data_IF_397372196540
#
_entry.id   IF_397372196540
#
_cell.length_a   1.000
_cell.length_b   1.000
_cell.length_c   1.000
_cell.angle_alpha   90.00
_cell.angle_beta   90.00
_cell.angle_gamma   90.00
#
_symmetry.space_group_name_H-M   'P 1'
#
loop_
_entity.id
_entity.type
_entity.pdbx_description
1 polymer ?
#
# COMPACT_ATOMS: atom_id res chain seq x y z
N UNK A 1 -13.04 -29.44 24.27
CA UNK A 1 -13.45 -29.29 23.32
C UNK A 1 -12.32 -29.30 22.45
N UNK A 2 -11.89 -30.34 21.60
CA UNK A 2 -11.30 -30.33 20.10
C UNK A 2 -11.84 -29.33 18.96
N UNK A 3 -11.58 -28.18 19.20
CA UNK A 3 -12.00 -27.18 17.75
C UNK A 3 -11.26 -27.76 16.72
N UNK A 4 -11.98 -28.84 15.94
CA UNK A 4 -11.40 -29.08 14.57
C UNK A 4 -11.28 -27.55 13.51
N UNK A 5 -10.06 -27.27 13.98
CA UNK A 5 -9.77 -26.38 13.13
C UNK A 5 -9.99 -26.55 11.11
N UNK A 6 -10.42 -25.79 10.79
CA UNK A 6 -11.03 -25.78 9.00
C UNK A 6 -10.01 -24.84 8.23
N UNK A 7 -9.38 -25.85 7.36
CA UNK A 7 -8.44 -24.49 6.47
C UNK A 7 -9.30 -23.71 5.96
N UNK A 8 -9.59 -22.35 5.84
CA UNK A 8 -10.13 -21.61 4.99
C UNK A 8 -10.18 -21.70 4.09
N UNK A 9 -11.46 -21.51 3.27
CA UNK A 9 -11.32 -21.65 1.54
C UNK A 9 -10.83 -20.27 1.05
N UNK A 10 -10.83 -20.81 -0.63
CA UNK A 10 -10.11 -19.46 -1.17
C UNK A 10 -10.93 -17.90 -0.75
N UNK A 11 -12.25 -18.02 -1.07
CA UNK A 11 -13.32 -17.08 -0.79
C UNK A 11 -12.99 -16.00 0.55
N UNK A 12 -13.27 -17.22 1.63
CA UNK A 12 -13.20 -16.77 3.48
C UNK A 12 -11.92 -15.94 3.42
N UNK A 13 -10.74 -16.73 2.69
CA UNK A 13 -9.35 -16.35 2.69
C UNK A 13 -9.03 -14.68 2.48
N UNK A 14 -9.73 -14.73 0.99
CA UNK A 14 -10.11 -13.17 0.49
C UNK A 14 -10.96 -12.52 1.45
N UNK A 15 -11.68 -12.59 1.86
CA UNK A 15 -13.03 -12.08 2.54
C UNK A 15 -12.42 -11.48 4.12
N UNK A 16 -11.57 -12.51 4.81
CA UNK A 16 -11.06 -12.07 5.98
C UNK A 16 -9.74 -11.28 5.58
N UNK A 17 -8.72 -11.29 4.62
CA UNK A 17 -7.97 -10.43 4.80
C UNK A 17 -8.26 -9.02 4.20
N UNK A 18 -9.06 -9.46 3.22
CA UNK A 18 -10.08 -7.87 2.73
C UNK A 18 -10.67 -6.97 3.98
N UNK A 19 -11.42 -7.63 5.07
CA UNK A 19 -11.80 -7.15 6.10
C UNK A 19 -11.24 -6.77 6.79
N UNK A 20 -9.87 -7.74 7.03
CA UNK A 20 -8.65 -7.07 8.49
C UNK A 20 -7.89 -6.04 7.54
N UNK A 21 -7.78 -5.78 6.19
CA UNK A 21 -6.88 -4.35 5.77
C UNK A 21 -7.84 -3.22 5.86
N UNK A 22 -9.54 -3.44 5.72
CA UNK A 22 -10.16 -2.19 5.50
C UNK A 22 -10.10 -1.97 7.16
N UNK A 23 -10.25 -2.79 7.75
CA UNK A 23 -10.36 -2.10 9.57
C UNK A 23 -8.96 -1.75 9.45
N UNK A 24 -8.12 -2.39 9.54
CA UNK A 24 -6.44 -1.94 9.97
C UNK A 24 -6.45 -0.11 9.48
N UNK A 25 -7.20 -0.14 7.81
CA UNK A 25 -6.77 1.66 7.30
C UNK A 25 -7.60 2.70 7.80
N UNK A 26 -8.66 1.83 8.70
CA UNK A 26 -9.29 3.25 9.43
C UNK A 26 -8.38 3.88 10.53
N UNK A 27 -7.00 3.08 11.17
CA UNK A 27 -6.12 3.61 12.26
C UNK A 27 -5.05 4.32 11.36
N UNK A 28 -4.48 4.00 9.91
CA UNK A 28 -3.73 3.95 9.49
C UNK A 28 -4.00 5.07 8.16
N UNK A 29 -4.71 5.33 8.28
CA UNK A 29 -5.68 6.86 7.18
C UNK A 29 -5.37 7.90 7.15
N UNK A 30 -5.04 8.46 8.72
CA UNK A 30 -4.94 9.83 9.27
C UNK A 30 -3.24 9.82 8.84
N UNK A 31 -1.91 8.79 8.85
CA UNK A 31 -0.94 9.11 8.62
C UNK A 31 -0.23 8.97 6.93
N UNK A 32 -1.66 8.30 6.10
CA UNK A 32 -1.38 8.27 4.79
C UNK A 32 -1.64 9.55 3.91
N UNK A 33 -2.85 10.54 4.52
CA UNK A 33 -3.58 11.45 4.17
C UNK A 33 -2.50 12.38 4.42
N UNK A 34 -1.67 12.44 5.50
CA UNK A 34 -0.49 13.12 5.64
C UNK A 34 0.73 13.64 4.65
N UNK A 35 1.31 11.94 4.26
CA UNK A 35 1.79 11.72 3.52
C UNK A 35 1.88 12.26 2.33
N UNK A 36 0.24 11.65 1.55
CA UNK A 36 -0.28 12.09 0.29
C UNK A 36 -0.19 13.41 0.00
N UNK A 37 -0.78 14.45 1.10
CA UNK A 37 -1.04 16.32 1.11
C UNK A 37 0.74 16.43 0.72
N UNK A 38 1.62 16.02 1.67
CA UNK A 38 3.00 16.24 1.90
C UNK A 38 3.62 16.04 0.51
N UNK A 39 3.08 14.95 -0.20
CA UNK A 39 4.07 14.57 -1.87
C UNK A 39 3.55 14.92 -2.91
N UNK A 40 2.53 16.14 -2.44
CA UNK A 40 1.73 16.64 -3.44
C UNK A 40 1.80 18.62 -3.33
N UNK A 41 1.81 18.95 -2.18
CA UNK A 41 2.25 20.16 -2.19
C UNK A 41 3.28 20.98 -1.60
N UNK A 42 4.09 19.48 -1.66
CA UNK A 42 5.72 19.66 -1.05
C UNK A 42 6.18 20.38 0.68
N UNK A 43 5.33 20.56 0.92
CA UNK A 43 4.60 21.27 2.96
C UNK A 43 5.77 20.76 3.69
N UNK A 44 6.40 20.99 4.56
CA UNK A 44 6.67 19.82 5.62
C UNK A 44 5.49 19.52 6.87
N UNK A 45 6.12 18.66 7.26
CA UNK A 45 5.05 17.36 8.28
C UNK A 45 4.06 18.27 9.22
N UNK A 46 5.08 19.00 9.68
CA UNK A 46 4.05 20.30 10.75
C UNK A 46 3.02 21.44 10.08
N UNK A 47 3.70 21.81 9.24
CA UNK A 47 2.59 22.54 8.59
C UNK A 47 1.45 21.75 7.45
N UNK A 48 2.04 20.76 7.10
CA UNK A 48 0.66 19.82 6.41
C UNK A 48 -0.40 19.35 7.35
N UNK A 49 -0.07 18.63 9.07
CA UNK A 49 -1.03 18.32 10.24
C UNK A 49 -1.50 19.54 10.43
N UNK A 50 -1.26 20.89 10.59
CA UNK A 50 -1.78 22.16 11.14
C UNK A 50 -2.77 22.44 9.84
N UNK A 51 -2.24 22.22 8.49
CA UNK A 51 -2.94 22.89 7.58
C UNK A 51 -4.61 21.80 7.56
N UNK A 52 -4.38 20.85 7.19
CA UNK A 52 -5.46 19.74 7.86
C UNK A 52 -6.69 19.92 9.18
N UNK A 53 -5.93 19.97 10.14
CA UNK A 53 -6.32 20.63 11.49
C UNK A 53 -7.59 21.76 10.90
N UNK A 54 -6.85 22.72 10.57
CA UNK A 54 -7.55 24.74 10.45
C UNK A 54 -8.68 23.95 9.08
N UNK A 55 -8.77 23.05 7.97
CA UNK A 55 -9.80 22.69 6.89
C UNK A 55 -10.75 22.27 7.63
N UNK A 56 -10.72 21.36 8.43
CA UNK A 56 -11.96 20.00 8.93
C UNK A 56 -11.71 19.93 10.31
N UNK A 57 -10.56 20.25 10.99
CA UNK A 57 -10.44 19.60 12.75
C UNK A 57 -10.07 18.14 12.01
N UNK A 58 -10.37 17.11 13.49
CA UNK A 58 -9.34 15.70 13.57
C UNK A 58 -10.36 14.98 12.42
N UNK A 59 -11.46 15.55 12.19
CA UNK A 59 -11.79 14.14 11.19
C UNK A 59 -11.85 14.94 9.43
N UNK A 60 -10.93 15.64 9.50
CA UNK A 60 -10.66 15.60 7.82
C UNK A 60 -9.38 14.19 7.71
N UNK A 61 -8.92 14.24 8.71
CA UNK A 61 -7.73 12.96 8.87
C UNK A 61 -8.48 12.17 8.07
N UNK A 62 -9.64 11.91 7.94
CA UNK A 62 -10.40 10.21 7.27
C UNK A 62 -11.28 10.67 5.97
N UNK A 63 -11.27 11.94 5.26
CA UNK A 63 -10.77 12.59 3.99
C UNK A 63 -10.76 11.25 2.96
N UNK A 64 -11.31 10.97 1.96
CA UNK A 64 -11.48 9.35 1.32
C UNK A 64 -11.47 8.75 1.43
N UNK A 65 -11.75 8.51 2.93
CA UNK A 65 -11.56 6.41 3.83
C UNK A 65 -12.54 5.67 2.92
N UNK A 66 -13.35 5.93 2.48
CA UNK A 66 -14.75 5.24 1.78
C UNK A 66 -14.06 4.29 0.35
N UNK A 67 -13.09 5.48 0.23
CA UNK A 67 -12.11 5.31 -1.32
C UNK A 67 -10.90 3.79 -0.73
N UNK A 68 -10.72 4.28 0.78
CA UNK A 68 -9.48 3.83 0.87
C UNK A 68 -10.04 1.92 1.55
N UNK A 69 -10.87 2.25 1.84
CA UNK A 69 -12.25 0.82 2.07
C UNK A 69 -12.24 -0.25 0.56
N UNK A 70 -12.56 0.42 -0.13
CA UNK A 70 -12.90 -0.01 -2.02
C UNK A 70 -11.34 -0.74 -2.08
N UNK A 71 -10.39 -0.01 -2.10
CA UNK A 71 -8.99 -0.48 -2.21
C UNK A 71 -8.83 -1.49 -1.61
N UNK A 72 -8.61 -1.65 -0.10
CA UNK A 72 -8.02 -2.78 0.65
C UNK A 72 -9.03 -3.95 0.09
N UNK A 73 -10.38 -3.79 -0.01
CA UNK A 73 -11.17 -5.10 -0.56
C UNK A 73 -10.99 -5.53 -1.57
N UNK A 74 -10.59 -4.40 -2.63
CA UNK A 74 -10.54 -4.93 -4.20
C UNK A 74 -8.93 -5.63 -4.21
N UNK A 75 -7.72 -4.65 -3.46
CA UNK A 75 -6.85 -5.07 -4.04
C UNK A 75 -6.19 -6.41 -3.13
N UNK A 76 -6.36 -5.91 -1.75
CA UNK A 76 -5.79 -6.98 -0.55
C UNK A 76 -6.48 -8.24 -0.97
N UNK A 77 -7.92 -8.33 -1.49
CA UNK A 77 -8.82 -9.38 -1.56
C UNK A 77 -8.06 -10.34 -3.05
N UNK A 78 -7.85 -9.62 -3.67
CA UNK A 78 -7.18 -10.40 -4.90
C UNK A 78 -5.79 -10.80 -4.60
N UNK A 79 -5.08 -10.05 -4.07
CA UNK A 79 -3.75 -10.51 -4.16
C UNK A 79 -3.32 -11.21 -3.25
N UNK A 80 -4.53 -11.79 -2.24
CA UNK A 80 -4.20 -12.79 -1.16
C UNK A 80 -4.56 -14.08 -1.76
N UNK A 81 -6.22 -13.95 -2.67
CA UNK A 81 -6.92 -14.95 -2.78
C UNK A 81 -6.48 -15.76 -4.52
N UNK A 82 -5.54 -14.69 -5.33
CA UNK A 82 -4.75 -15.19 -6.58
C UNK A 82 -3.92 -15.68 -6.38
N UNK A 83 -3.03 -15.28 -5.07
CA UNK A 83 -1.73 -16.18 -4.93
C UNK A 83 -1.54 -17.18 -5.04
N UNK A 84 -2.00 -17.97 -4.54
CA UNK A 84 -2.05 -19.53 -4.69
C UNK A 84 -2.18 -20.33 -5.58
N UNK A 85 -3.58 -19.93 -6.28
CA UNK A 85 -3.67 -20.46 -7.74
C UNK A 85 -2.69 -20.03 -8.70
N UNK A 86 -2.49 -18.85 -8.73
CA UNK A 86 -1.18 -18.62 -9.82
C UNK A 86 -0.02 -18.65 -9.41
N UNK A 87 0.44 -19.05 -8.17
CA UNK A 87 1.56 -19.89 -8.12
C UNK A 87 1.69 -21.55 -8.52
N UNK A 88 0.00 -22.07 -7.94
CA UNK A 88 0.49 -23.35 -8.70
C UNK A 88 0.34 -23.34 -10.31
N UNK A 89 -0.71 -22.38 -10.72
CA UNK A 89 -0.24 -22.32 -12.28
C UNK A 89 0.93 -22.14 -13.13
N UNK A 90 2.21 -21.43 -12.13
CA UNK A 90 3.29 -21.27 -12.83
C UNK A 90 3.75 -22.20 -12.50
N UNK A 91 3.84 -23.10 -11.42
CA UNK A 91 4.51 -24.44 -11.69
C UNK A 91 5.55 -24.24 -10.27
N UNK A 92 4.66 -23.36 -8.99
CA UNK A 92 6.01 -22.66 -8.00
C UNK A 92 5.44 -22.96 -6.48
N UNK A 93 4.44 -24.04 -6.82
CA UNK A 93 3.40 -24.90 -5.84
C UNK A 93 4.30 -25.19 -4.91
N UNK A 94 5.30 -25.83 -5.14
CA UNK A 94 6.88 -26.77 -4.38
C UNK A 94 7.50 -26.25 -3.55
N UNK A 95 7.80 -27.29 -2.79
CA UNK A 95 8.59 -26.81 -1.22
C UNK A 95 10.42 -26.05 -2.19
N UNK A 96 10.25 -27.05 -3.51
CA UNK A 96 11.46 -26.05 -4.26
C UNK A 96 11.60 -25.55 -5.49
N UNK A 97 10.46 -24.65 -5.42
CA UNK A 97 10.39 -23.99 -6.09
C UNK A 97 11.22 -22.56 -5.95
N UNK A 98 12.08 -22.25 -7.05
CA UNK A 98 13.29 -20.73 -6.60
C UNK A 98 12.27 -19.58 -6.33
N UNK A 99 13.16 -19.22 -5.78
CA UNK A 99 12.77 -17.87 -5.01
C UNK A 99 12.38 -16.95 -6.56
N UNK A 100 12.70 -16.75 -7.57
CA UNK A 100 12.03 -16.06 -8.70
C UNK A 100 10.53 -16.36 -9.22
N UNK A 101 10.59 -17.59 -9.20
CA UNK A 101 9.27 -18.22 -8.97
C UNK A 101 8.28 -17.52 -8.52
N UNK A 102 8.15 -17.45 -7.22
CA UNK A 102 7.58 -17.00 -5.97
C UNK A 102 7.38 -15.61 -6.18
N UNK A 103 8.54 -15.13 -6.55
CA UNK A 103 8.58 -13.66 -6.66
C UNK A 103 7.70 -12.88 -8.19
N UNK A 104 8.04 -14.04 -9.30
CA UNK A 104 6.81 -13.89 -10.66
C UNK A 104 5.59 -13.96 -9.93
N UNK A 105 5.27 -15.07 -9.19
CA UNK A 105 3.61 -15.01 -8.62
C UNK A 105 3.10 -14.19 -7.91
N UNK A 106 3.84 -13.54 -7.28
CA UNK A 106 3.99 -12.00 -6.09
C UNK A 106 3.36 -10.71 -7.47
N UNK A 107 4.44 -10.68 -8.09
CA UNK A 107 4.22 -9.32 -9.68
C UNK A 107 3.14 -9.90 -10.16
N UNK A 108 3.01 -11.17 -10.68
CA UNK A 108 1.46 -11.05 -11.40
C UNK A 108 0.43 -10.78 -10.71
N UNK A 109 0.27 -11.17 -9.40
CA UNK A 109 -0.86 -11.21 -8.49
C UNK A 109 -1.34 -9.43 -8.18
N UNK A 110 0.25 -8.87 -7.53
CA UNK A 110 0.08 -7.92 -7.34
C UNK A 110 -0.02 -6.92 -8.64
N UNK A 111 0.58 -6.97 -9.44
CA UNK A 111 -0.19 -6.28 -10.90
C UNK A 111 -1.38 -6.22 -11.08
N UNK A 112 -1.82 -7.72 -11.36
CA UNK A 112 -3.79 -7.45 -11.59
C UNK A 112 -4.43 -7.28 -10.12
N UNK A 113 -3.87 -7.45 -9.11
CA UNK A 113 -4.83 -6.76 -7.87
C UNK A 113 -4.54 -5.02 -8.17
N UNK A 114 -3.34 -4.34 -8.51
CA UNK A 114 -3.46 -3.43 -8.83
C UNK A 114 -3.99 -2.20 -10.16
N UNK A 115 -4.21 -3.06 -10.85
CA UNK A 115 -5.41 -2.75 -11.85
C UNK A 115 -6.28 -2.50 -11.11
N UNK A 116 -7.15 -3.87 -10.50
CA UNK A 116 -8.87 -3.45 -10.08
C UNK A 116 -8.47 -2.28 -9.32
N UNK A 117 -7.32 -2.17 -8.41
CA UNK A 117 -7.59 -1.20 -7.18
C UNK A 117 -7.28 -0.16 -7.77
N UNK A 118 -6.68 0.44 -8.66
CA UNK A 118 -6.41 1.19 -9.16
C UNK A 118 -7.60 2.46 -9.26
N UNK A 119 -8.49 2.40 -9.50
CA UNK A 119 -9.74 3.36 -9.52
C UNK A 119 -9.66 3.71 -7.99
N UNK A 120 -9.85 3.16 -7.18
CA UNK A 120 -9.97 3.36 -5.52
C UNK A 120 -8.88 4.33 -5.56
N UNK A 121 -7.58 3.85 -5.98
CA UNK A 121 -6.43 4.56 -5.95
C UNK A 121 -6.32 6.19 -5.62
N UNK A 122 -6.85 6.29 -7.24
CA UNK A 122 -7.08 7.71 -8.35
C UNK A 122 -8.09 8.36 -6.92
N UNK A 123 -9.46 7.74 -6.82
CA UNK A 123 -10.22 8.56 -6.28
C UNK A 123 -9.81 8.83 -4.85
N UNK A 124 -9.18 8.20 -3.98
CA UNK A 124 -8.59 8.19 -2.85
C UNK A 124 -7.88 9.47 -2.82
N UNK A 125 -6.63 9.08 -3.37
CA UNK A 125 -5.54 10.41 -4.17
C UNK A 125 -6.44 11.83 -3.80
N UNK A 126 -6.96 11.65 -4.78
CA UNK A 126 -8.04 13.08 -5.44
C UNK A 126 -8.72 13.37 -4.17
N UNK A 127 -9.62 12.92 -3.77
CA UNK A 127 -10.07 13.05 -2.21
C UNK A 127 -9.29 13.31 -0.94
N UNK A 128 -8.45 13.12 -0.88
CA UNK A 128 -6.74 13.38 0.37
C UNK A 128 -6.00 14.73 -0.15
N UNK A 129 -6.41 14.79 -1.16
CA UNK A 129 -5.68 16.46 -1.82
C UNK A 129 -6.70 16.97 -1.94
N UNK A 130 -7.82 17.34 -1.84
CA UNK A 130 -9.36 18.21 -2.34
C UNK A 130 -9.09 18.77 -0.64
N UNK A 131 -8.62 19.97 -1.25
CA UNK A 131 -8.75 21.55 -0.24
C UNK A 131 -10.14 22.05 -0.44
N UNK A 132 -10.76 21.97 -1.66
CA UNK A 132 -12.17 22.98 -1.73
C UNK A 132 -13.40 22.41 -1.21
N UNK A 133 -12.91 21.01 -0.24
CA UNK A 133 -14.32 20.58 -0.10
C UNK A 133 -15.57 19.69 -0.81
N UNK A 134 -15.41 19.80 -2.19
CA UNK A 134 -15.87 19.04 -3.08
C UNK A 134 -16.49 17.68 -2.51
N UNK A 135 -17.81 17.15 -2.92
CA UNK A 135 -18.01 15.57 -2.15
C UNK A 135 -17.32 14.80 -3.00
N UNK A 136 -17.85 13.68 -2.79
CA UNK A 136 -16.94 12.46 -3.23
C UNK A 136 -17.37 12.33 -4.15
N UNK A 137 -19.13 12.18 -4.96
CA UNK A 137 -19.98 11.60 -5.43
C UNK A 137 -19.56 13.02 -6.88
N UNK A 138 -18.93 14.47 -6.63
CA UNK A 138 -18.92 15.45 -7.86
C UNK A 138 -16.83 15.29 -7.69
N UNK A 139 -16.13 14.45 -7.59
CA UNK A 139 -14.86 14.07 -7.55
C UNK A 139 -14.94 13.12 -8.85
N UNK A 140 -15.78 12.14 -8.89
CA UNK A 140 -16.13 10.95 -9.19
C UNK A 140 -16.71 11.26 -10.04
N UNK A 141 -18.14 12.22 -10.76
CA UNK A 141 -18.37 13.01 -11.74
C UNK A 141 -17.27 13.72 -12.69
N UNK A 142 -16.84 14.69 -11.81
CA UNK A 142 -15.59 15.50 -12.67
C UNK A 142 -14.67 14.34 -13.71
N UNK A 143 -13.83 13.38 -12.58
CA UNK A 143 -13.07 12.57 -13.13
C UNK A 143 -13.27 11.77 -14.68
N UNK A 144 -14.76 11.36 -14.51
CA UNK A 144 -15.13 10.38 -15.23
C UNK A 144 -15.38 11.45 -16.66
N UNK A 145 -16.53 12.78 -16.41
CA UNK A 145 -16.42 13.90 -17.76
C UNK A 145 -15.57 14.35 -17.94
N UNK A 146 -14.50 14.53 -17.33
CA UNK A 146 -13.13 15.18 -17.63
C UNK A 146 -12.27 14.39 -18.73
N UNK A 147 -12.05 13.17 -18.16
CA UNK A 147 -11.01 11.92 -18.60
C UNK A 147 -11.64 10.66 -19.12
N UNK A 148 -12.93 10.28 -19.29
CA UNK A 148 -12.96 9.54 -19.04
C UNK A 148 -12.81 8.29 -18.08
N UNK A 149 -13.17 6.76 -18.81
CA UNK A 149 -12.30 5.45 -18.04
C UNK A 149 -11.06 5.80 -17.79
N UNK A 150 -9.99 6.22 -18.94
CA UNK A 150 -9.27 6.48 -18.16
C UNK A 150 -8.05 7.13 -17.58
N UNK A 151 -9.56 8.09 -17.04
CA UNK A 151 -8.60 8.58 -15.77
C UNK A 151 -8.65 8.21 -14.32
N UNK A 152 -9.67 6.93 -14.81
CA UNK A 152 -9.68 6.38 -13.36
C UNK A 152 -8.25 5.26 -13.27
N UNK A 153 -7.42 4.94 -14.60
CA UNK A 153 -6.51 4.02 -14.70
C UNK A 153 -5.12 4.94 -14.99
N UNK A 154 -4.95 6.31 -14.53
CA UNK A 154 -3.85 7.26 -14.29
C UNK A 154 -2.95 6.89 -13.43
N UNK A 155 -1.69 6.90 -13.89
CA UNK A 155 -0.50 6.48 -12.59
C UNK A 155 -0.63 4.46 -12.33
N UNK A 156 -1.38 3.87 -13.13
CA UNK A 156 -1.61 2.18 -13.13
C UNK A 156 -0.04 1.53 -13.19
N UNK A 157 0.76 1.91 -14.60
CA UNK A 157 1.99 1.25 -14.76
C UNK A 157 2.82 1.62 -13.62
N UNK A 158 2.79 2.67 -12.97
CA UNK A 158 3.58 3.31 -11.52
C UNK A 158 2.93 2.11 -10.13
N UNK A 159 2.11 2.06 -10.28
CA UNK A 159 1.23 1.29 -9.62
C UNK A 159 2.45 -0.30 -9.69
N UNK A 160 2.09 -0.94 -10.93
CA UNK A 160 3.09 -1.82 -11.11
C UNK A 160 4.30 -1.91 -10.96
N UNK A 161 4.76 -1.46 -11.12
CA UNK A 161 5.96 -1.12 -11.22
C UNK A 161 6.48 -1.24 -9.82
N UNK A 162 5.94 -0.37 -8.98
CA UNK A 162 6.06 0.45 -7.45
C UNK A 162 5.69 -1.36 -6.33
N UNK A 163 4.70 -2.05 -7.32
CA UNK A 163 3.95 -3.43 -6.42
C UNK A 163 5.79 -4.45 -6.85
N UNK A 164 6.00 -4.66 -8.16
CA UNK A 164 7.49 -5.28 -8.27
C UNK A 164 8.46 -5.03 -7.69
N UNK A 165 8.55 -3.63 -7.26
CA UNK A 165 10.07 -3.27 -6.29
C UNK A 165 9.65 -3.28 -4.94
N UNK A 166 8.46 -3.68 -4.46
CA UNK A 166 8.23 -3.26 -2.99
C UNK A 166 8.64 -4.77 -2.64
N UNK A 167 8.27 -6.00 -3.66
CA UNK A 167 8.03 -7.24 -3.56
C UNK A 167 9.78 -7.87 -3.74
N UNK A 168 10.27 -7.09 -4.90
CA UNK A 168 12.02 -7.47 -4.78
C UNK A 168 12.84 -7.21 -3.72
N UNK A 169 12.58 -5.75 -2.84
CA UNK A 169 12.98 -5.23 -1.91
C UNK A 169 12.52 -5.91 -0.58
N UNK A 170 11.32 -6.49 -0.47
CA UNK A 170 10.57 -7.23 0.98
C UNK A 170 11.21 -8.53 0.84
N UNK A 171 11.68 -9.38 -0.42
CA UNK A 171 12.65 -10.62 -0.31
C UNK A 171 13.87 -11.06 0.13
N UNK A 172 14.78 -9.54 -0.37
CA UNK A 172 16.02 -9.40 -0.93
C UNK A 172 16.56 -8.89 0.82
N UNK A 173 15.77 -7.67 1.06
CA UNK A 173 15.90 -7.38 2.67
C UNK A 173 15.60 -7.99 4.08
N UNK A 174 14.56 -8.58 4.01
CA UNK A 174 13.77 -8.90 4.83
C UNK A 174 14.20 -10.30 5.60
N UNK A 175 14.76 -11.13 4.81
CA UNK A 175 15.76 -12.29 5.18
C UNK A 175 17.26 -12.26 5.07
N UNK A 176 17.95 -10.83 5.14
CA UNK A 176 19.30 -10.87 4.91
C UNK A 176 19.02 -9.89 6.44
N UNK A 177 17.92 -9.01 6.60
CA UNK A 177 18.20 -8.42 8.29
C UNK A 177 18.17 -9.58 8.99
N UNK A 178 17.00 -10.54 8.61
CA UNK A 178 16.35 -11.13 9.70
C UNK A 178 18.09 -12.37 10.29
N UNK A 179 18.53 -12.89 9.57
CA UNK A 179 19.90 -13.15 9.44
C UNK A 179 20.61 -12.42 9.96
N UNK A 180 20.77 -10.91 9.66
CA UNK A 180 22.19 -10.34 9.93
C UNK A 180 21.30 -9.72 12.25
N UNK A 181 20.40 -9.76 12.42
CA UNK A 181 19.69 -9.24 13.75
C UNK A 181 19.76 -10.73 14.20
N UNK A 182 19.88 -11.92 13.96
CA UNK A 182 19.80 -13.36 14.55
C UNK A 182 21.60 -13.35 14.96
N UNK A 183 22.65 -12.86 14.13
CA UNK A 183 23.83 -12.90 14.39
C UNK A 183 24.60 -12.21 15.47
N UNK A 184 23.99 -10.98 15.31
CA UNK A 184 24.41 -9.82 16.38
C UNK A 184 23.87 -9.90 17.98
N UNK A 185 22.44 -10.55 18.00
CA UNK A 185 21.60 -10.28 18.81
C UNK A 185 21.91 -11.69 19.39
N UNK A 186 22.11 -12.63 18.99
CA UNK A 186 21.80 -14.74 19.27
C UNK A 186 20.81 -14.18 19.76
N UNK A 187 19.76 -13.53 19.52
CA UNK A 187 18.06 -14.38 19.45
C UNK A 187 17.81 -15.29 18.48
N UNK A 188 16.40 -16.19 18.96
CA UNK A 188 16.35 -17.31 18.39
C UNK A 188 15.38 -16.40 17.04
N UNK A 189 15.66 -17.44 15.67
CA UNK A 189 15.08 -17.20 14.69
C UNK A 189 13.84 -16.70 14.56
N UNK A 190 13.21 -17.27 15.47
CA UNK A 190 11.97 -17.31 15.60
C UNK A 190 11.28 -16.45 16.74
N UNK A 191 12.06 -15.95 17.42
CA UNK A 191 11.74 -14.78 18.56
C UNK A 191 11.07 -13.51 17.80
N UNK A 192 9.90 -13.10 18.78
CA UNK A 192 9.08 -11.83 18.44
C UNK A 192 10.20 -10.60 17.94
N UNK A 193 10.88 -10.58 19.28
CA UNK A 193 12.17 -9.48 18.92
C UNK A 193 13.13 -9.46 17.90
N UNK A 194 12.83 -10.53 17.06
CA UNK A 194 14.30 -10.60 15.85
C UNK A 194 13.23 -10.07 14.87
N UNK A 195 11.66 -10.46 14.84
CA UNK A 195 10.96 -10.72 14.00
C UNK A 195 10.89 -9.45 13.70
N UNK A 196 10.32 -8.52 15.19
CA UNK A 196 10.01 -7.11 15.24
C UNK A 196 11.36 -6.14 14.66
N UNK A 197 12.41 -6.50 15.13
CA UNK A 197 13.98 -5.56 14.78
C UNK A 197 14.03 -5.93 13.18
N UNK A 198 13.72 -7.15 12.41
CA UNK A 198 14.07 -7.17 11.19
C UNK A 198 12.90 -6.25 10.34
N UNK A 199 11.68 -7.04 10.87
CA UNK A 199 10.65 -5.93 10.06
C UNK A 199 11.26 -4.30 10.37
N UNK A 200 11.38 -3.26 11.10
CA UNK A 200 11.31 -2.52 11.48
C UNK A 200 12.74 -1.58 10.96
N UNK A 201 13.86 -2.71 10.67
CA UNK A 201 15.22 -2.26 9.57
C UNK A 201 14.81 -2.71 8.23
N UNK A 202 14.24 -3.81 8.00
CA UNK A 202 13.29 -3.76 6.27
C UNK A 202 12.42 -2.71 6.55
N UNK A 203 11.78 -2.58 7.00
CA UNK A 203 10.51 -1.24 6.80
C UNK A 203 11.66 0.07 6.11
N UNK A 204 13.04 0.24 6.79
CA UNK A 204 13.57 1.43 6.29
C UNK A 204 14.15 1.24 4.76
N UNK A 205 14.16 -0.05 4.82
CA UNK A 205 14.63 -0.20 3.47
C UNK A 205 14.07 -0.33 2.25
N UNK A 206 12.94 -1.02 2.68
CA UNK A 206 11.58 -0.81 1.59
C UNK A 206 10.98 0.28 1.60
N UNK A 207 10.89 1.04 2.28
CA UNK A 207 10.48 2.50 2.23
C UNK A 207 11.34 3.68 1.62
N UNK A 208 13.07 3.27 1.68
CA UNK A 208 13.76 4.01 0.91
C UNK A 208 13.60 3.46 -0.62
N UNK A 209 13.94 2.48 -1.15
CA UNK A 209 13.58 1.51 -2.07
C UNK A 209 12.26 2.43 -2.88
N UNK A 210 10.92 2.21 -2.47
CA UNK A 210 9.74 2.67 -2.93
C UNK A 210 9.11 3.74 -2.64
N UNK A 211 10.08 4.84 -1.69
CA UNK A 211 9.70 6.30 -1.75
C UNK A 211 8.92 7.05 -2.99
N UNK A 212 10.42 6.85 -3.93
CA UNK A 212 10.64 7.89 -4.75
C UNK A 212 9.33 7.42 -6.13
N UNK A 213 8.96 5.54 -6.47
CA UNK A 213 7.94 5.39 -7.06
C UNK A 213 6.46 5.86 -6.51
N UNK A 214 6.37 5.65 -5.15
CA UNK A 214 4.76 6.28 -4.17
C UNK A 214 5.00 8.18 -4.82
N UNK A 215 6.18 8.70 -4.93
CA UNK A 215 6.07 10.15 -4.96
C UNK A 215 5.54 10.54 -6.57
N UNK A 216 6.02 9.99 -7.26
CA UNK A 216 5.82 9.77 -9.24
C UNK A 216 4.12 9.32 -9.35
N UNK A 217 3.74 8.18 -8.53
CA UNK A 217 2.68 7.56 -8.39
C UNK A 217 1.50 9.17 -7.95
N UNK A 218 1.88 9.55 -6.67
CA UNK A 218 0.45 10.01 -6.08
C UNK A 218 0.55 11.34 -7.30
N UNK A 219 1.74 12.17 -7.60
CA UNK A 219 1.82 13.24 -8.29
C UNK A 219 0.71 12.74 -9.43
N UNK A 220 1.36 11.89 -10.49
CA UNK A 220 0.44 11.12 -11.42
C UNK A 220 -1.12 11.05 -10.96
N UNK A 221 -1.23 10.13 -9.77
CA UNK A 221 -2.75 10.49 -9.79
C UNK A 221 -3.72 11.75 -9.44
N UNK A 222 -2.61 12.52 -9.02
CA UNK A 222 -3.22 14.08 -8.42
C UNK A 222 -3.44 14.81 -9.41
N UNK A 223 -2.94 14.56 -10.69
CA UNK A 223 -3.48 15.46 -11.69
C UNK A 223 -4.78 16.36 -11.94
N UNK A 224 -4.64 17.62 -12.09
CA UNK A 224 -5.93 18.37 -12.41
C UNK A 224 -6.46 17.71 -13.94
N UNK A 225 -7.93 17.74 -13.29
CA UNK A 225 -8.71 16.61 -14.55
C UNK A 225 -9.01 17.53 -15.58
N UNK A 226 -8.49 18.20 -15.76
CA UNK A 226 -8.56 19.51 -17.08
C UNK A 226 -7.62 20.02 -17.58
N UNK A 227 -6.46 19.80 -16.95
CA UNK A 227 -5.09 19.77 -17.54
C UNK A 227 -3.93 18.86 -17.45
N UNK A 228 -3.22 18.03 -18.02
CA UNK A 228 -2.38 17.37 -18.01
C UNK A 228 -1.29 17.87 -17.90
N UNK A 229 -0.82 17.91 -16.86
CA UNK A 229 0.59 17.86 -15.92
C UNK A 229 1.88 17.21 -16.64
N UNK A 230 1.73 16.10 -16.19
CA UNK A 230 2.80 15.16 -16.82
C UNK A 230 2.36 14.31 -17.56
N UNK A 231 3.09 13.67 -18.98
CA UNK A 231 3.17 13.01 -19.86
C UNK A 231 3.32 11.65 -19.56
N UNK A 232 3.59 11.25 -18.18
CA UNK A 232 3.82 9.40 -17.84
C UNK A 232 4.86 9.84 -16.69
N UNK A 233 5.69 8.57 -16.86
CA UNK A 233 6.73 8.10 -15.52
C UNK A 233 7.75 9.02 -15.66
N UNK A 234 8.09 8.84 -16.60
CA UNK A 234 9.93 9.59 -16.95
C UNK A 234 9.51 11.34 -16.72
N UNK A 235 8.63 11.63 -17.85
CA UNK A 235 8.31 13.15 -17.24
C UNK A 235 7.95 13.67 -16.06
N UNK A 236 6.90 12.76 -15.08
CA UNK A 236 6.81 13.49 -14.29
C UNK A 236 8.26 13.19 -13.32
N UNK A 237 9.13 12.29 -13.14
CA UNK A 237 10.17 11.97 -12.35
C UNK A 237 10.91 13.48 -12.52
N UNK A 238 11.34 13.46 -13.92
CA UNK A 238 12.58 14.62 -14.47
C UNK A 238 11.42 16.36 -14.01
N UNK A 239 10.41 16.27 -13.84
CA UNK A 239 9.97 18.01 -13.67
C UNK A 239 10.10 17.53 -12.21
N UNK A 240 9.83 16.86 -10.99
CA UNK A 240 10.22 16.50 -10.07
C UNK A 240 11.38 16.84 -9.38
N UNK A 241 12.45 16.36 -9.93
CA UNK A 241 13.77 16.47 -9.69
C UNK A 241 13.92 17.85 -10.40
N UNK A 242 13.57 18.55 -11.09
CA UNK A 242 14.12 19.89 -11.68
C UNK A 242 13.02 20.81 -10.58
N UNK A 243 12.28 20.56 -10.09
CA UNK A 243 11.42 21.50 -9.15
C UNK A 243 12.19 21.53 -7.50
N UNK A 244 12.57 20.11 -7.25
CA UNK A 244 13.17 20.34 -5.69
C UNK A 244 14.04 19.75 -5.65
N UNK A 245 15.07 18.78 -6.82
CA UNK A 245 16.34 18.54 -6.53
C UNK A 245 15.84 16.57 -6.23
N UNK A 246 16.68 15.90 -6.26
CA UNK A 246 16.63 14.06 -6.02
C UNK A 246 16.19 14.49 -5.11
N UNK A 247 16.36 14.34 -3.88
CA UNK A 247 15.67 14.58 -2.48
C UNK A 247 14.03 14.86 -2.42
N UNK A 248 13.45 15.41 -3.76
CA UNK A 248 12.45 15.55 -3.42
C UNK A 248 10.99 14.36 -3.38
N UNK A 249 12.21 13.03 -4.12
CA UNK A 249 11.80 11.98 -4.59
C UNK A 249 11.43 11.45 -3.48
N UNK A 250 11.95 11.97 -1.90
CA UNK A 250 11.75 11.09 -0.67
C UNK A 250 11.11 11.81 -0.22
N UNK A 251 10.05 13.04 -0.34
CA UNK A 251 9.20 13.60 0.45
C UNK A 251 8.09 12.92 1.09
N UNK A 252 7.99 12.69 1.97
CA UNK A 252 6.35 11.78 2.89
C UNK A 252 7.06 10.76 3.50
N UNK A 253 8.61 10.36 3.64
CA UNK A 253 9.48 9.09 3.66
C UNK A 253 9.14 8.37 4.90
N UNK A 254 9.03 9.77 6.15
CA UNK A 254 8.78 9.42 7.36
C UNK A 254 7.55 9.28 7.82
N UNK A 255 6.71 9.85 7.36
CA UNK A 255 4.89 8.84 7.14
C UNK A 255 5.18 7.51 6.52
N UNK A 256 5.54 7.75 5.53
CA UNK A 256 5.44 6.10 4.82
C UNK A 256 6.21 5.44 5.44
N UNK A 257 7.59 5.26 6.26
CA UNK A 257 7.91 4.48 7.48
C UNK A 257 6.74 4.33 8.45
N UNK A 258 6.14 5.04 9.10
CA UNK A 258 5.39 5.12 10.46
C UNK A 258 4.58 4.33 10.38
N UNK A 259 3.85 4.32 9.00
CA UNK A 259 2.67 3.37 8.44
C UNK A 259 3.09 2.12 8.79
N UNK A 260 3.99 1.47 8.01
CA UNK A 260 4.31 0.62 7.97
C UNK A 260 4.37 -0.74 8.68
N UNK A 261 4.93 -0.88 9.79
CA UNK A 261 4.44 -1.26 11.40
C UNK A 261 3.18 -1.56 11.93
N UNK A 262 3.00 -0.19 11.98
CA UNK A 262 1.45 -0.43 12.50
C UNK A 262 -0.21 -1.17 11.65
N UNK A 263 0.31 -0.52 10.04
CA UNK A 263 -0.92 -1.22 8.88
C UNK A 263 -0.79 -2.85 9.25
N UNK A 264 1.31 -3.14 9.10
CA UNK A 264 1.34 -4.50 8.90
C UNK A 264 0.62 -5.26 10.45
N UNK A 265 0.81 -5.34 11.70
CA UNK A 265 0.65 -4.93 12.77
C UNK A 265 -1.09 -5.64 13.13
N UNK A 266 -1.45 -4.22 12.81
CA UNK A 266 -2.99 -4.16 12.60
C UNK A 266 -3.46 -5.60 12.12
N UNK A 267 -3.15 -5.32 10.29
CA UNK A 267 -3.42 -6.14 9.72
C UNK A 267 -3.41 -7.95 10.38
N UNK A 268 -2.56 -8.12 10.63
CA UNK A 268 -2.26 -10.14 10.75
C UNK A 268 -3.15 -9.79 12.38
N UNK A 269 -3.13 -9.19 13.43
CA UNK A 269 -4.01 -9.29 14.58
C UNK A 269 -5.49 -9.45 14.16
N UNK A 270 -5.63 -8.48 13.39
CA UNK A 270 -7.23 -8.76 13.18
C UNK A 270 -7.60 -9.41 12.34
N UNK A 271 -6.75 -10.58 11.29
CA UNK A 271 -6.95 -11.56 10.67
C UNK A 271 -6.79 -12.64 11.40
N UNK A 272 -5.56 -12.89 12.46
CA UNK A 272 -5.89 -13.90 13.52
C UNK A 272 -7.14 -13.98 14.47
N UNK A 273 -7.51 -12.65 15.10
CA UNK A 273 -8.99 -12.56 15.91
C UNK A 273 -10.17 -13.33 15.11
N UNK A 274 -10.03 -12.64 13.89
CA UNK A 274 -11.04 -13.38 12.60
C UNK A 274 -11.21 -14.63 12.49
N UNK A 275 -9.92 -15.33 12.33
CA UNK A 275 -9.83 -17.16 12.47
C UNK A 275 -10.04 -17.78 13.69
N UNK A 276 -9.43 -17.35 15.06
CA UNK A 276 -9.89 -17.52 15.90
C UNK A 276 -11.47 -17.77 16.17
N UNK A 277 -12.00 -16.45 15.67
CA UNK A 277 -13.43 -16.77 16.02
C UNK A 277 -14.24 -17.56 14.94
N UNK A 278 -13.74 -17.78 13.86
CA UNK A 278 -14.41 -18.88 12.81
C UNK A 278 -13.93 -20.07 13.08
N UNK A 279 -12.99 -20.49 14.21
CA UNK A 279 -12.10 -21.81 14.24
C UNK A 279 -11.61 -22.12 12.66
N UNK A 280 -10.96 -21.13 12.41
CA UNK A 280 -10.11 -21.52 11.25
C UNK A 280 -8.38 -21.69 11.86
N UNK A 281 -7.71 -22.90 11.41
CA UNK A 281 -6.40 -22.77 11.73
C UNK A 281 -5.90 -21.80 11.28
N UNK A 282 -4.57 -21.36 12.15
CA UNK A 282 -4.28 -19.98 12.16
C UNK A 282 -3.01 -20.26 11.08
N UNK A 283 -2.66 -19.04 10.28
CA UNK A 283 -1.75 -18.52 9.69
C UNK A 283 -0.50 -18.97 10.08
#
# INVERSE_FOLDING_TARGET
>A
MSVTTRKPTLFESMACGGAAAAFAVNFTHPIELVKTRMQVSGGALGATISGVVKEGGVTAFWKGLPFGWGRELSYTSVKLGAYAPVRNAIGAGGPDAGIGMKFLAGALTGGFGSILGNPFDVLKTLAQTNTKGEGLGLLVGNLYRDQGMGGFYRGVQVNIMRACVLNATKMGVYDATKGFVTEQTGWGRKDIKTSFSAAFVAGFFMTLTVSPWDMIRTKLMNQPTDAKLYDGFADCAAKTIKEGGVLSLWRGFIPIWARFAPQATLQLLTIEMIYNKMGYSGI
#
